data_IF_848137828284
#
_entry.id   IF_848137828284
#
_cell.length_a   1.000
_cell.length_b   1.000
_cell.length_c   1.000
_cell.angle_alpha   90.00
_cell.angle_beta   90.00
_cell.angle_gamma   90.00
#
_symmetry.space_group_name_H-M   'P 1'
#
loop_
_entity.id
_entity.type
_entity.pdbx_description
1 polymer ?
#
# COMPACT_ATOMS: atom_id res chain seq x y z
N UNK A 1 9.07 74.68 -47.29
CA UNK A 1 9.69 74.41 -48.75
C UNK A 1 10.50 73.08 -48.66
N UNK A 2 9.79 72.28 -48.42
CA UNK A 2 10.09 70.73 -49.64
C UNK A 2 11.05 70.30 -49.58
N UNK A 3 11.51 68.76 -49.73
CA UNK A 3 10.96 67.96 -50.40
C UNK A 3 10.96 66.66 -49.95
N UNK A 4 10.14 65.66 -49.77
CA UNK A 4 9.85 64.44 -49.82
C UNK A 4 11.35 63.70 -50.74
N UNK A 5 11.54 62.24 -50.19
CA UNK A 5 11.69 61.48 -51.14
C UNK A 5 11.15 59.89 -50.52
N UNK A 6 10.13 59.22 -50.81
CA UNK A 6 10.25 57.76 -51.18
C UNK A 6 10.73 56.95 -51.54
N UNK A 7 11.13 55.96 -50.96
CA UNK A 7 11.61 54.80 -50.96
C UNK A 7 10.89 53.67 -50.40
N UNK A 8 10.47 52.68 -51.11
CA UNK A 8 10.19 51.76 -50.92
C UNK A 8 10.68 50.70 -50.60
N UNK A 9 10.70 49.73 -49.83
CA UNK A 9 11.77 48.79 -49.42
C UNK A 9 10.81 47.41 -49.29
N UNK A 10 10.38 46.49 -49.91
CA UNK A 10 9.87 45.15 -50.57
C UNK A 10 10.88 44.36 -49.20
N UNK A 11 9.76 43.75 -48.37
CA UNK A 11 9.59 42.95 -47.36
C UNK A 11 9.49 41.92 -48.10
N UNK A 12 11.21 40.48 -48.01
CA UNK A 12 10.81 39.53 -48.33
C UNK A 12 10.33 38.84 -47.35
N UNK A 13 9.41 38.04 -47.44
CA UNK A 13 8.56 37.20 -46.69
C UNK A 13 9.80 35.74 -46.66
N UNK A 14 10.08 35.43 -46.21
CA UNK A 14 10.74 34.28 -45.88
C UNK A 14 9.72 33.30 -45.14
N UNK A 15 9.53 32.35 -45.69
CA UNK A 15 8.90 31.43 -44.80
C UNK A 15 9.09 30.70 -43.60
N UNK A 16 8.80 30.82 -42.67
CA UNK A 16 9.20 29.76 -41.22
C UNK A 16 8.96 28.48 -41.81
N UNK A 17 10.27 27.74 -41.58
CA UNK A 17 10.25 25.91 -41.98
C UNK A 17 9.55 25.41 -40.91
N UNK A 18 8.29 24.62 -40.98
CA UNK A 18 7.55 23.91 -40.50
C UNK A 18 8.54 23.01 -39.85
N UNK A 19 8.77 22.79 -38.19
CA UNK A 19 9.71 21.98 -38.15
C UNK A 19 8.82 21.01 -37.82
N UNK A 20 9.07 19.71 -38.52
CA UNK A 20 8.14 18.28 -38.70
C UNK A 20 8.61 17.98 -37.41
N UNK A 21 7.83 18.34 -36.31
CA UNK A 21 8.03 17.28 -35.06
C UNK A 21 7.81 15.42 -35.46
N UNK A 22 9.15 15.04 -35.38
CA UNK A 22 9.54 13.32 -36.00
C UNK A 22 8.33 12.41 -34.80
N UNK A 23 6.90 12.34 -35.72
CA UNK A 23 5.85 11.27 -35.25
C UNK A 23 7.03 9.85 -34.70
N UNK A 24 7.47 9.97 -35.37
CA UNK A 24 8.31 8.51 -35.21
C UNK A 24 9.38 7.70 -33.76
N UNK A 25 9.64 9.73 -33.16
CA UNK A 25 10.26 9.48 -31.57
C UNK A 25 9.79 9.59 -30.41
N UNK A 26 8.19 9.95 -31.03
CA UNK A 26 6.92 9.92 -29.90
C UNK A 26 6.34 8.11 -29.92
N UNK A 27 6.22 7.50 -30.99
CA UNK A 27 5.66 6.10 -31.30
C UNK A 27 7.32 5.16 -30.34
N UNK A 28 8.43 5.23 -30.92
CA UNK A 28 9.35 4.68 -30.25
C UNK A 28 9.41 4.65 -28.95
N UNK A 29 9.08 5.76 -28.06
CA UNK A 29 8.92 5.59 -26.89
C UNK A 29 7.97 5.08 -25.56
N UNK A 30 6.62 5.47 -26.79
CA UNK A 30 5.57 4.62 -26.14
C UNK A 30 5.63 2.75 -25.95
N UNK A 31 6.04 2.09 -27.08
CA UNK A 31 6.19 1.57 -27.30
C UNK A 31 7.79 0.77 -26.33
N UNK A 32 7.99 1.16 -26.12
CA UNK A 32 9.61 0.78 -25.24
C UNK A 32 8.73 1.34 -23.95
N UNK A 33 8.15 2.09 -23.29
CA UNK A 33 7.32 2.21 -21.96
C UNK A 33 6.16 0.97 -22.10
N UNK A 34 5.27 0.64 -23.26
CA UNK A 34 4.61 -0.81 -23.41
C UNK A 34 5.60 -1.51 -22.95
N UNK A 35 6.60 -1.96 -23.74
CA UNK A 35 7.05 -2.99 -23.68
C UNK A 35 7.83 -3.59 -21.75
N UNK A 36 8.09 -2.67 -21.26
CA UNK A 36 8.95 -2.60 -19.69
C UNK A 36 7.55 -2.55 -18.71
N UNK A 37 6.53 -2.38 -18.90
CA UNK A 37 5.09 -2.28 -17.92
C UNK A 37 4.85 -3.85 -18.35
N UNK A 38 4.77 -4.10 -19.71
CA UNK A 38 4.59 -5.60 -20.23
C UNK A 38 5.47 -6.98 -19.51
N UNK A 39 6.78 -6.21 -19.20
CA UNK A 39 7.81 -6.99 -18.74
C UNK A 39 7.43 -7.39 -17.03
N UNK A 40 7.42 -6.18 -16.59
CA UNK A 40 6.96 -6.25 -15.10
C UNK A 40 6.23 -6.95 -14.75
N UNK A 41 4.51 -6.68 -15.55
CA UNK A 41 3.57 -7.48 -14.87
C UNK A 41 3.44 -9.37 -15.17
N UNK A 42 4.66 -9.53 -16.41
CA UNK A 42 4.88 -10.96 -16.21
C UNK A 42 6.35 -10.81 -15.34
N UNK A 43 7.09 -10.51 -14.30
CA UNK A 43 7.56 -10.62 -13.44
C UNK A 43 6.60 -10.86 -12.48
N UNK A 44 5.90 -10.02 -11.98
CA UNK A 44 4.96 -10.01 -10.74
C UNK A 44 3.42 -10.55 -11.00
N UNK A 45 3.48 -11.39 -11.92
CA UNK A 45 2.47 -11.93 -12.52
C UNK A 45 1.31 -12.13 -11.58
N UNK A 46 1.72 -12.90 -10.12
CA UNK A 46 1.19 -13.27 -9.31
C UNK A 46 -0.34 -12.10 -8.77
N UNK A 47 0.35 -10.65 -8.64
CA UNK A 47 -0.19 -9.93 -8.30
C UNK A 47 -1.35 -9.52 -9.06
N UNK A 48 -0.99 -9.97 -10.36
CA UNK A 48 -2.63 -9.37 -11.49
C UNK A 48 -3.53 -10.89 -11.67
N UNK A 49 -3.28 -12.06 -10.69
CA UNK A 49 -3.79 -13.10 -10.82
C UNK A 49 -5.28 -12.77 -10.80
N UNK A 50 -6.12 -13.83 -10.79
CA UNK A 50 -7.47 -13.50 -10.49
C UNK A 50 -7.92 -14.12 -8.93
N UNK A 51 -7.13 -14.85 -8.97
CA UNK A 51 -7.00 -15.36 -6.84
C UNK A 51 -6.79 -13.58 -6.13
N UNK A 52 -5.94 -13.12 -6.93
CA UNK A 52 -6.36 -11.89 -6.06
C UNK A 52 -7.48 -10.93 -5.76
N UNK A 53 -8.04 -11.01 -6.86
CA UNK A 53 -9.83 -10.79 -6.60
C UNK A 53 -10.29 -11.05 -5.27
N UNK A 54 -10.74 -12.40 -5.88
CA UNK A 54 -11.56 -13.49 -6.02
C UNK A 54 -11.22 -13.57 -4.49
N UNK A 55 -10.15 -13.92 -3.84
CA UNK A 55 -10.11 -14.06 -2.37
C UNK A 55 -10.99 -13.29 -1.67
N UNK A 56 -10.35 -11.60 -1.66
CA UNK A 56 -10.97 -10.63 -1.22
C UNK A 56 -12.57 -10.07 -1.44
N UNK A 57 -13.01 -10.60 -2.39
CA UNK A 57 -14.60 -10.91 -3.49
C UNK A 57 -15.12 -11.65 -2.25
N UNK A 58 -14.99 -12.73 -2.12
CA UNK A 58 -15.18 -14.42 -1.41
C UNK A 58 -15.65 -13.88 -0.42
N UNK A 59 -14.47 -13.54 0.74
CA UNK A 59 -14.53 -12.81 2.06
C UNK A 59 -15.69 -12.12 2.33
N UNK A 60 -15.67 -10.51 1.77
CA UNK A 60 -16.57 -9.61 1.84
C UNK A 60 -18.10 -9.62 1.48
N UNK A 61 -18.27 -10.96 0.34
CA UNK A 61 -19.74 -11.33 0.26
C UNK A 61 -19.88 -12.82 0.84
N UNK A 62 -19.75 -12.84 1.56
CA UNK A 62 -19.92 -14.59 2.84
C UNK A 62 -20.64 -13.54 3.79
N UNK A 63 -19.77 -13.05 4.38
CA UNK A 63 -20.25 -11.98 5.65
C UNK A 63 -21.28 -11.16 5.24
N UNK A 64 -21.83 -11.01 4.18
CA UNK A 64 -22.96 -9.64 3.64
C UNK A 64 -23.99 -11.09 3.55
N UNK A 65 -23.78 -12.13 3.01
CA UNK A 65 -25.33 -12.92 2.83
C UNK A 65 -25.79 -13.36 4.50
N UNK A 66 -24.53 -13.58 5.05
CA UNK A 66 -24.87 -13.35 6.83
C UNK A 66 -25.72 -12.21 7.78
N UNK A 67 -24.84 -11.02 7.77
CA UNK A 67 -25.55 -9.80 8.40
C UNK A 67 -24.38 -8.65 7.86
N UNK A 68 -25.14 -7.41 8.24
CA UNK A 68 -24.22 -6.42 7.88
C UNK A 68 -22.44 -6.24 8.27
N UNK A 69 -21.79 -5.72 8.17
CA UNK A 69 -20.20 -6.04 8.34
C UNK A 69 -20.33 -5.35 9.47
N UNK A 70 -20.64 -4.12 9.93
CA UNK A 70 -20.94 -3.69 11.31
C UNK A 70 -21.27 -4.27 12.78
N UNK A 71 -21.87 -5.33 12.02
CA UNK A 71 -22.42 -6.53 13.28
C UNK A 71 -21.40 -7.92 13.14
N UNK A 72 -20.73 -8.08 12.26
CA UNK A 72 -19.48 -9.33 12.32
C UNK A 72 -18.33 -9.27 12.42
N UNK A 73 -18.11 -7.25 11.80
CA UNK A 73 -16.33 -7.12 12.46
C UNK A 73 -15.55 -7.12 11.08
N UNK A 74 -14.46 -7.10 11.37
CA UNK A 74 -13.43 -6.44 10.31
C UNK A 74 -12.39 -8.03 10.61
N UNK A 75 -11.86 -8.20 9.05
CA UNK A 75 -10.39 -9.21 9.07
C UNK A 75 -9.45 -8.55 9.69
N UNK A 76 -8.90 -9.17 10.50
CA UNK A 76 -7.20 -8.92 11.11
C UNK A 76 -6.13 -9.57 10.83
N UNK A 77 -5.83 -11.13 11.24
CA UNK A 77 -5.09 -11.89 10.70
C UNK A 77 -6.11 -13.00 10.44
N UNK A 78 -5.40 -13.62 9.74
CA UNK A 78 -4.98 -15.29 9.05
C UNK A 78 -4.09 -16.25 10.08
N UNK A 79 -4.33 -17.50 10.71
CA UNK A 79 -3.71 -18.09 11.82
C UNK A 79 -3.23 -19.05 10.68
N UNK A 80 -1.66 -19.50 10.65
CA UNK A 80 -1.46 -20.76 10.21
C UNK A 80 -1.16 -21.87 10.57
N UNK A 81 -1.43 -22.12 11.93
CA UNK A 81 -1.83 -23.52 12.76
C UNK A 81 -2.89 -23.27 13.85
N UNK A 82 -3.39 -24.04 14.25
CA UNK A 82 -4.20 -24.01 15.80
C UNK A 82 -5.54 -23.66 15.02
N UNK A 83 -6.57 -23.47 16.30
CA UNK A 83 -7.92 -23.49 16.26
C UNK A 83 -8.37 -22.10 14.82
N UNK A 84 -9.37 -22.71 13.98
CA UNK A 84 -9.55 -21.80 12.84
C UNK A 84 -8.46 -21.26 12.17
N UNK A 85 -7.31 -22.46 11.69
CA UNK A 85 -6.07 -22.25 10.44
C UNK A 85 -7.13 -21.99 9.17
N UNK A 86 -6.35 -20.99 8.74
CA UNK A 86 -6.58 -20.52 7.77
C UNK A 86 -7.85 -19.69 7.62
N UNK A 87 -8.97 -18.97 8.48
CA UNK A 87 -9.67 -17.99 8.18
C UNK A 87 -9.60 -16.85 9.15
N UNK A 88 -9.87 -15.72 9.07
CA UNK A 88 -9.69 -14.67 8.97
C UNK A 88 -10.07 -14.58 10.88
N UNK A 89 -9.61 -13.94 11.59
CA UNK A 89 -9.86 -14.00 13.02
C UNK A 89 -10.47 -12.12 12.76
N UNK A 90 -11.74 -12.23 13.49
CA UNK A 90 -12.31 -10.90 13.55
C UNK A 90 -12.59 -10.10 14.53
N UNK A 91 -12.20 -9.00 14.09
CA UNK A 91 -12.04 -7.29 15.08
C UNK A 91 -13.71 -6.23 14.62
N UNK A 92 -13.58 -6.05 15.83
CA UNK A 92 -14.42 -4.88 16.31
C UNK A 92 -14.01 -3.57 14.76
N UNK A 93 -15.01 -2.62 14.75
CA UNK A 93 -14.69 -1.86 13.75
C UNK A 93 -13.57 -0.92 14.36
N UNK A 94 -13.41 -0.43 15.82
CA UNK A 94 -12.91 0.39 16.64
C UNK A 94 -11.34 0.01 16.16
N UNK A 95 -11.07 -1.39 15.93
CA UNK A 95 -9.74 -1.52 15.58
C UNK A 95 -9.23 -0.85 14.66
N UNK A 96 -7.72 -0.74 14.96
CA UNK A 96 -6.83 0.41 14.12
C UNK A 96 -7.04 -0.61 12.54
N UNK A 97 -7.10 -1.94 12.46
CA UNK A 97 -6.64 -3.08 11.01
C UNK A 97 -8.28 -2.61 10.35
N UNK A 98 -9.20 -1.94 11.00
CA UNK A 98 -10.37 -2.49 9.96
C UNK A 98 -10.83 -1.45 9.13
N UNK A 99 -9.77 -0.47 8.52
CA UNK A 99 -9.82 0.44 6.96
C UNK A 99 -8.74 -0.37 6.26
N UNK A 100 -8.27 -1.33 5.87
CA UNK A 100 -7.34 -2.03 5.33
C UNK A 100 -8.63 -3.19 4.47
N UNK A 101 -8.96 -3.52 5.05
CA UNK A 101 -10.19 -4.75 4.81
C UNK A 101 -10.73 -4.13 3.13
N UNK A 102 -12.27 -2.85 3.53
CA UNK A 102 -12.56 -2.11 2.49
C UNK A 102 -11.79 -1.57 1.88
N UNK A 103 -10.73 -0.88 1.97
CA UNK A 103 -9.40 -0.38 1.73
C UNK A 103 -8.64 -1.22 0.70
N UNK A 104 -8.30 -2.61 0.47
CA UNK A 104 -8.19 -3.65 -0.47
C UNK A 104 -9.43 -3.61 -1.55
N UNK A 105 -11.17 -3.62 -0.76
CA UNK A 105 -11.81 -3.81 -2.41
C UNK A 105 -11.89 -2.67 -2.79
N UNK A 106 -11.61 -1.36 -2.10
CA UNK A 106 -11.28 -0.32 -3.21
C UNK A 106 -10.19 0.19 -3.97
N UNK A 107 -9.50 -0.40 -3.74
CA UNK A 107 -7.74 -0.73 -4.74
C UNK A 107 -8.29 -1.59 -5.84
N UNK A 108 -9.00 -2.72 -5.49
CA UNK A 108 -9.36 -3.74 -6.61
C UNK A 108 -10.12 -2.96 -7.52
N UNK A 109 -11.31 -2.37 -7.31
CA UNK A 109 -12.46 -1.20 -7.78
C UNK A 109 -11.40 -0.45 -8.50
N UNK A 110 -10.89 0.36 -7.69
CA UNK A 110 -9.90 1.29 -8.57
C UNK A 110 -9.01 0.70 -9.76
N UNK A 111 -8.28 -0.73 -9.72
CA UNK A 111 -7.71 -1.14 -10.40
C UNK A 111 -8.24 -2.15 -11.74
N UNK A 112 -9.57 -2.28 -11.19
CA UNK A 112 -11.15 -2.03 -12.69
C UNK A 112 -11.53 -1.24 -13.31
N UNK A 113 -11.50 0.11 -12.60
CA UNK A 113 -11.30 0.92 -13.27
C UNK A 113 -10.76 1.99 -14.26
N UNK A 114 -9.12 1.91 -13.39
CA UNK A 114 -8.59 2.89 -14.17
C UNK A 114 -7.32 2.08 -14.95
N UNK A 115 -7.01 0.63 -14.23
CA UNK A 115 -6.01 -0.17 -15.07
C UNK A 115 -7.18 -1.53 -15.83
N UNK A 116 -7.81 -1.49 -16.21
CA UNK A 116 -9.08 -2.87 -17.20
C UNK A 116 -8.00 -3.61 -17.52
N UNK A 117 -6.73 -3.68 -18.26
CA UNK A 117 -5.73 -4.41 -18.83
C UNK A 117 -4.63 -5.30 -17.76
N UNK A 118 -4.75 -4.68 -15.95
CA UNK A 118 -3.94 -5.53 -15.30
C UNK A 118 -5.07 -6.85 -14.35
N UNK A 119 -6.42 -6.79 -14.64
CA UNK A 119 -7.06 -7.50 -14.01
C UNK A 119 -6.92 -8.38 -15.33
N UNK A 120 -6.36 -9.56 -15.37
CA UNK A 120 -6.14 -11.13 -15.48
C UNK A 120 -7.35 -11.79 -14.94
N UNK A 121 -8.59 -12.11 -15.35
CA UNK A 121 -9.22 -12.80 -15.32
C UNK A 121 -9.74 -13.89 -16.35
N UNK A 122 -9.33 -15.49 -15.77
CA UNK A 122 -9.31 -16.42 -16.39
C UNK A 122 -10.56 -16.86 -16.89
N UNK A 123 -11.43 -16.79 -15.77
CA UNK A 123 -13.07 -17.17 -16.41
C UNK A 123 -14.27 -16.08 -17.11
N UNK A 124 -14.41 -17.14 -18.03
CA UNK A 124 -14.94 -16.19 -19.92
C UNK A 124 -15.97 -15.13 -19.03
N UNK A 125 -16.70 -15.08 -17.86
CA UNK A 125 -17.95 -14.14 -17.36
C UNK A 125 -16.80 -13.16 -17.06
N UNK A 126 -15.89 -12.79 -15.95
CA UNK A 126 -15.29 -12.14 -15.83
C UNK A 126 -14.12 -11.17 -16.31
N UNK A 127 -14.07 -11.29 -18.09
CA UNK A 127 -13.16 -10.55 -18.68
C UNK A 127 -13.55 -9.32 -19.21
N UNK A 128 -14.80 -8.77 -18.67
CA UNK A 128 -14.92 -7.25 -18.89
C UNK A 128 -14.52 -6.87 -17.28
N UNK A 129 -13.72 -6.05 -17.47
CA UNK A 129 -13.57 -5.02 -15.97
C UNK A 129 -15.02 -4.35 -15.38
N UNK A 130 -15.73 -4.15 -16.51
CA UNK A 130 -16.65 -3.79 -15.65
C UNK A 130 -18.14 -4.21 -15.24
N UNK A 131 -17.93 -5.57 -15.70
CA UNK A 131 -18.31 -6.50 -14.45
C UNK A 131 -17.97 -6.80 -13.31
N UNK A 132 -16.20 -7.09 -13.06
CA UNK A 132 -15.80 -6.49 -11.87
C UNK A 132 -16.54 -5.66 -11.24
N UNK A 133 -16.20 -4.37 -11.40
CA UNK A 133 -16.75 -2.87 -10.97
C UNK A 133 -18.18 -3.02 -10.41
N UNK A 134 -18.77 -3.56 -11.40
CA UNK A 134 -20.68 -3.92 -10.89
C UNK A 134 -20.36 -5.07 -9.47
N UNK A 135 -19.94 -5.42 -8.98
CA UNK A 135 -19.89 -6.80 -8.05
C UNK A 135 -19.27 -6.28 -7.22
N UNK A 136 -17.66 -5.60 -7.07
CA UNK A 136 -17.46 -4.81 -6.21
C UNK A 136 -17.19 -3.37 -5.60
N UNK A 137 -18.29 -2.57 -6.26
CA UNK A 137 -18.87 -1.60 -6.00
C UNK A 137 -19.66 -1.76 -4.02
N UNK A 138 -20.94 -2.70 -4.58
CA UNK A 138 -21.85 -2.53 -3.40
C UNK A 138 -21.49 -3.16 -2.18
N UNK A 139 -20.13 -4.05 -2.68
CA UNK A 139 -19.21 -4.70 -1.29
C UNK A 139 -18.69 -3.25 -0.67
N UNK A 140 -17.53 -2.93 -1.39
CA UNK A 140 -17.00 -1.12 -0.81
C UNK A 140 -18.15 -0.10 -0.37
N UNK A 141 -18.72 -0.24 -1.15
CA UNK A 141 -20.20 0.83 0.00
C UNK A 141 -20.18 0.39 1.44
N UNK A 142 -20.38 -0.87 1.48
CA UNK A 142 -20.75 -1.26 2.29
C UNK A 142 -19.86 -2.14 3.37
N UNK A 143 -18.68 -2.48 3.74
CA UNK A 143 -17.41 -2.07 4.00
C UNK A 143 -17.31 -0.91 5.02
N UNK A 144 -17.37 -0.05 3.89
CA UNK A 144 -16.53 1.23 4.23
C UNK A 144 -17.97 2.10 5.06
N UNK A 145 -19.15 1.79 5.60
CA UNK A 145 -20.35 1.97 6.57
C UNK A 145 -19.45 2.06 7.66
N UNK A 146 -19.00 1.53 8.10
CA UNK A 146 -18.07 1.22 9.61
C UNK A 146 -17.29 2.62 10.01
N UNK A 147 -16.15 2.35 8.86
CA UNK A 147 -15.10 3.54 9.10
C UNK A 147 -15.87 5.07 9.26
N UNK A 148 -16.67 5.36 8.01
CA UNK A 148 -17.43 6.62 8.63
C UNK A 148 -17.68 6.86 9.88
N UNK A 149 -18.18 6.09 10.79
CA UNK A 149 -18.81 6.41 11.95
C UNK A 149 -17.53 6.34 13.36
N UNK A 150 -16.27 6.04 12.48
CA UNK A 150 -14.53 6.35 13.40
C UNK A 150 -14.06 7.80 12.98
N UNK A 151 -14.47 8.70 12.46
CA UNK A 151 -13.87 9.79 11.74
C UNK A 151 -13.87 10.65 13.17
N UNK A 152 -14.92 10.50 14.03
CA UNK A 152 -14.91 11.26 15.50
C UNK A 152 -13.73 11.09 16.70
N UNK A 153 -13.10 9.95 16.43
CA UNK A 153 -12.55 9.27 17.26
C UNK A 153 -11.40 10.18 17.46
N UNK A 154 -11.18 10.44 18.91
CA UNK A 154 -9.87 11.00 19.58
C UNK A 154 -9.31 10.38 20.19
N UNK A 155 -9.04 9.19 20.37
CA UNK A 155 -8.52 8.26 21.49
C UNK A 155 -7.28 7.53 21.04
N UNK A 156 -7.00 7.57 19.50
CA UNK A 156 -5.71 6.62 18.97
C UNK A 156 -5.28 7.85 17.49
N UNK A 157 -4.06 7.67 17.36
CA UNK A 157 -3.87 8.10 16.26
C UNK A 157 -3.73 7.59 14.93
N UNK A 158 -3.69 5.68 14.98
CA UNK A 158 -4.36 5.19 14.33
C UNK A 158 -5.43 5.42 12.90
N UNK A 159 -6.25 6.97 13.55
CA UNK A 159 -7.27 6.66 12.35
C UNK A 159 -7.01 7.50 11.11
N UNK A 160 -5.44 7.67 10.80
CA UNK A 160 -5.37 7.35 9.23
C UNK A 160 -5.47 6.19 8.34
N UNK A 161 -5.00 4.82 9.82
CA UNK A 161 -5.11 3.69 8.93
C UNK A 161 -6.79 3.19 8.70
N UNK A 162 -7.88 3.74 10.10
CA UNK A 162 -9.33 3.46 9.67
C UNK A 162 -10.07 4.22 8.03
N UNK A 163 -9.26 5.10 8.32
CA UNK A 163 -10.66 6.25 7.15
C UNK A 163 -9.09 6.29 5.59
N UNK A 164 -8.21 6.46 5.39
CA UNK A 164 -7.95 6.62 4.41
C UNK A 164 -8.22 5.52 3.36
N UNK A 165 -7.70 4.04 3.17
CA UNK A 165 -7.61 3.46 2.69
C UNK A 165 -8.86 2.98 1.72
N UNK A 166 -10.16 3.43 2.67
CA UNK A 166 -11.58 3.03 1.91
C UNK A 166 -11.78 4.73 1.02
N UNK A 167 -11.62 5.59 2.06
CA UNK A 167 -12.74 6.84 1.93
C UNK A 167 -11.81 7.57 0.79
N UNK A 168 -10.67 7.65 0.79
CA UNK A 168 -9.96 8.36 -0.14
C UNK A 168 -10.28 8.13 -1.54
N UNK A 169 -10.50 7.02 -1.91
CA UNK A 169 -10.72 6.14 -3.17
C UNK A 169 -12.30 6.49 -3.27
N UNK A 170 -13.11 6.46 -2.49
CA UNK A 170 -14.90 6.76 -2.59
C UNK A 170 -14.68 8.10 -3.06
N UNK A 171 -13.82 8.76 -2.40
CA UNK A 171 -13.85 10.34 -2.93
C UNK A 171 -13.53 10.51 -4.29
N UNK A 172 -12.00 9.67 -4.48
CA UNK A 172 -11.25 10.03 -5.64
C UNK A 172 -11.82 9.11 -7.17
N UNK A 173 -12.71 8.41 -6.99
CA UNK A 173 -13.41 7.61 -7.86
C UNK A 173 -14.91 8.07 -8.37
N UNK A 174 -15.57 8.59 -7.14
CA UNK A 174 -17.17 8.79 -7.22
C UNK A 174 -17.53 10.00 -6.80
N UNK A 175 -16.30 10.74 -6.09
CA UNK A 175 -16.65 12.39 -5.62
C UNK A 175 -17.69 12.40 -4.44
N UNK A 176 -17.44 11.02 -3.79
CA UNK A 176 -18.72 10.95 -2.81
C UNK A 176 -18.09 11.96 -1.57
N UNK A 177 -19.62 12.81 -1.76
CA UNK A 177 -19.43 14.03 -0.65
C UNK A 177 -19.26 13.89 1.02
N UNK A 178 -19.52 12.78 1.26
CA UNK A 178 -19.51 12.38 2.76
C UNK A 178 -18.62 11.30 3.32
N UNK A 179 -17.48 10.80 1.92
CA UNK A 179 -16.56 10.45 2.09
C UNK A 179 -15.55 11.38 2.69
N UNK A 180 -15.00 12.55 1.82
CA UNK A 180 -14.05 13.80 1.89
C UNK A 180 -14.84 14.77 3.66
N UNK A 181 -16.06 14.36 3.67
CA UNK A 181 -16.28 15.20 5.23
C UNK A 181 -16.16 14.11 5.95
N UNK A 182 -16.17 13.07 6.24
CA UNK A 182 -15.16 11.99 6.87
C UNK A 182 -13.98 12.15 7.07
N UNK A 183 -13.15 12.15 6.47
CA UNK A 183 -11.58 12.22 5.86
C UNK A 183 -11.40 14.45 6.57
N UNK A 184 -11.92 14.55 6.50
CA UNK A 184 -11.68 15.99 6.99
C UNK A 184 -12.07 16.15 8.60
N UNK A 185 -13.12 15.49 8.96
CA UNK A 185 -13.39 15.15 10.53
C UNK A 185 -12.59 14.62 10.87
N UNK A 186 -12.07 13.06 10.42
CA UNK A 186 -11.15 12.48 11.30
C UNK A 186 -9.59 13.28 11.28
N UNK A 187 -9.05 14.01 10.26
CA UNK A 187 -8.26 15.04 9.91
C UNK A 187 -8.30 16.40 11.33
N UNK A 188 -9.52 16.64 11.91
CA UNK A 188 -9.69 17.30 12.70
C UNK A 188 -9.70 16.63 14.28
N UNK A 189 -10.20 15.41 14.13
CA UNK A 189 -9.75 14.58 15.03
C UNK A 189 -8.41 14.19 15.90
N UNK A 190 -7.50 13.88 14.64
CA UNK A 190 -6.62 13.61 15.26
C UNK A 190 -5.83 14.70 15.27
N UNK A 191 -5.70 15.77 15.16
CA UNK A 191 -5.37 16.86 15.10
C UNK A 191 -5.80 17.60 16.51
N UNK A 192 -6.53 16.87 17.31
CA UNK A 192 -6.80 17.39 18.99
C UNK A 192 -6.03 16.53 19.45
N UNK A 193 -5.26 15.27 19.46
CA UNK A 193 -4.11 14.47 20.06
C UNK A 193 -2.53 15.58 20.11
N UNK A 194 -2.25 16.35 18.98
CA UNK A 194 -0.93 17.16 18.99
C UNK A 194 -1.21 18.13 20.23
N UNK A 195 0.33 17.55 20.84
CA UNK A 195 0.60 18.19 22.49
C UNK A 195 1.61 19.13 21.83
N UNK A 196 1.45 20.48 22.02
CA UNK A 196 2.18 22.04 22.22
C UNK A 196 3.57 21.83 22.49
N UNK A 197 3.34 21.52 23.40
CA UNK A 197 4.84 21.13 24.27
C UNK A 197 5.84 20.52 23.99
N UNK A 198 5.41 18.86 23.40
CA UNK A 198 5.99 17.81 22.34
C UNK A 198 6.24 18.51 21.13
N UNK A 199 5.44 19.20 20.59
CA UNK A 199 5.81 19.48 19.16
C UNK A 199 5.21 17.93 18.35
N UNK A 200 4.56 17.45 18.53
CA UNK A 200 3.75 15.70 18.17
C UNK A 200 2.61 15.54 18.40
N UNK A 201 2.10 14.59 17.40
CA UNK A 201 0.84 14.12 18.57
C UNK A 201 1.19 12.74 18.94
N UNK A 202 0.04 12.86 20.30
CA UNK A 202 0.21 11.68 21.16
C UNK A 202 -0.13 10.14 20.45
N UNK A 203 0.13 8.85 20.64
CA UNK A 203 -0.53 7.48 19.87
C UNK A 203 -1.61 7.07 20.89
N UNK A 204 -1.39 7.02 21.97
CA UNK A 204 -2.88 6.46 22.70
C UNK A 204 -2.49 6.78 24.26
N UNK A 205 -3.58 7.12 24.72
CA UNK A 205 -3.78 7.71 26.49
C UNK A 205 -3.24 6.92 27.26
N UNK A 206 -2.54 5.43 27.18
CA UNK A 206 -2.47 4.87 28.02
C UNK A 206 -1.25 3.65 27.42
N UNK A 207 -0.59 3.01 28.09
CA UNK A 207 0.00 1.78 27.59
C UNK A 207 0.06 0.89 28.72
N UNK A 208 -0.23 -0.52 28.21
CA UNK A 208 -0.49 -1.30 29.41
C UNK A 208 0.50 -2.92 28.81
N UNK A 209 1.45 -3.01 29.19
CA UNK A 209 1.92 -4.27 29.35
C UNK A 209 2.70 -5.14 30.66
N UNK A 210 3.03 -5.95 30.42
CA UNK A 210 3.48 -6.98 31.15
C UNK A 210 4.63 -6.32 32.16
N UNK A 211 5.61 -5.72 31.94
CA UNK A 211 6.45 -4.75 32.45
C UNK A 211 6.68 -3.54 32.64
N UNK A 212 5.17 -2.93 31.96
CA UNK A 212 5.63 -0.99 31.69
C UNK A 212 3.71 -0.47 31.59
N UNK A 213 3.66 0.10 32.77
CA UNK A 213 2.05 0.13 32.59
C UNK A 213 2.60 2.28 32.98
N UNK A 214 1.66 2.63 32.07
CA UNK A 214 1.65 4.39 32.26
C UNK A 214 0.14 4.75 31.69
N UNK A 215 -0.30 5.25 32.48
CA UNK A 215 -2.15 5.43 32.49
C UNK A 215 -1.65 7.14 32.72
N UNK A 216 -0.79 7.40 33.70
CA UNK A 216 -1.13 9.59 33.48
C UNK A 216 -0.22 9.84 32.26
N UNK A 217 -1.02 10.75 31.41
CA UNK A 217 -1.20 11.43 30.77
C UNK A 217 -0.87 13.06 30.75
N UNK A 218 -0.62 13.65 31.97
CA UNK A 218 -0.35 15.11 32.39
C UNK A 218 1.21 14.73 32.24
N UNK A 219 1.74 14.09 32.83
CA UNK A 219 3.22 14.01 33.00
C UNK A 219 4.20 13.32 31.58
N UNK A 220 3.55 12.71 30.76
CA UNK A 220 3.59 11.41 29.92
C UNK A 220 3.22 11.72 28.75
N UNK A 221 3.85 11.71 27.28
CA UNK A 221 3.83 11.38 25.97
C UNK A 221 3.71 10.34 25.26
N UNK A 222 3.31 9.55 24.87
CA UNK A 222 2.72 8.40 24.27
C UNK A 222 3.42 8.39 22.70
N UNK A 223 4.47 8.17 21.72
CA UNK A 223 4.79 8.40 20.47
C UNK A 223 4.99 7.30 20.04
N UNK A 224 4.98 6.68 18.64
CA UNK A 224 5.55 5.61 18.58
C UNK A 224 5.66 5.83 16.86
N UNK A 225 6.79 5.20 16.00
CA UNK A 225 7.18 6.06 15.22
C UNK A 225 6.27 5.61 13.75
N UNK A 226 5.63 4.86 13.72
CA UNK A 226 4.04 4.60 13.02
C UNK A 226 3.31 5.67 12.55
N UNK A 227 3.14 6.97 13.84
CA UNK A 227 2.43 7.71 13.66
C UNK A 227 2.64 8.33 12.21
N UNK A 228 4.28 8.23 11.83
CA UNK A 228 4.33 9.26 10.95
C UNK A 228 3.22 8.52 9.45
N UNK A 229 2.93 7.40 8.91
CA UNK A 229 1.98 7.23 8.22
C UNK A 229 0.40 7.72 7.85
N UNK A 230 0.12 7.81 9.15
CA UNK A 230 -1.14 8.60 9.82
C UNK A 230 -1.46 10.40 9.61
N UNK A 231 -0.05 10.79 9.10
CA UNK A 231 0.25 12.42 8.50
C UNK A 231 -0.12 12.42 7.53
N UNK A 232 -0.54 11.55 6.49
CA UNK A 232 -1.15 11.61 5.31
C UNK A 232 -2.49 12.41 5.24
N UNK A 233 -3.51 11.59 6.10
CA UNK A 233 -4.12 12.05 6.79
C UNK A 233 -4.53 13.49 6.47
N UNK A 234 -3.89 14.38 7.51
CA UNK A 234 -3.45 15.75 7.65
C UNK A 234 -3.36 16.01 6.59
N UNK A 235 -1.95 15.84 5.90
CA UNK A 235 -1.82 16.66 5.04
C UNK A 235 -3.15 16.95 3.61
N UNK A 236 -3.61 15.44 3.37
CA UNK A 236 -4.85 15.05 2.28
C UNK A 236 -5.98 16.29 2.55
N UNK A 237 -6.28 16.37 4.09
CA UNK A 237 -7.63 17.21 4.21
C UNK A 237 -7.02 18.98 4.25
N UNK A 238 -5.82 19.00 4.62
CA UNK A 238 -5.14 20.39 4.26
C UNK A 238 -5.49 20.36 2.68
N UNK A 239 -4.74 19.86 1.93
CA UNK A 239 -5.01 20.58 0.82
C UNK A 239 -6.63 20.32 0.20
N UNK A 240 -7.04 19.71 0.57
CA UNK A 240 -8.77 19.42 -0.07
C UNK A 240 -9.23 20.77 0.40
N UNK A 241 -9.23 21.26 1.86
CA UNK A 241 -9.65 22.60 2.77
C UNK A 241 -8.98 23.50 2.44
N UNK A 242 -7.52 23.71 1.77
CA UNK A 242 -6.57 24.82 2.05
C UNK A 242 -5.98 25.18 3.66
N UNK A 243 -6.93 24.62 4.81
CA UNK A 243 -6.47 24.70 6.42
C UNK A 243 -4.83 24.62 6.36
N UNK A 244 -3.83 25.38 5.95
CA UNK A 244 -2.42 25.03 6.39
C UNK A 244 -2.65 24.62 7.59
N UNK A 245 -3.18 25.04 8.92
CA UNK A 245 -2.93 24.32 10.24
C UNK A 245 -2.57 23.05 10.27
N UNK A 246 -3.48 22.16 9.47
CA UNK A 246 -3.38 20.97 9.41
C UNK A 246 -1.96 20.14 8.61
N UNK A 247 -1.56 20.74 7.91
CA UNK A 247 -0.25 20.65 7.65
C UNK A 247 0.78 21.11 8.61
N UNK A 248 0.69 22.13 9.21
CA UNK A 248 1.37 22.71 10.52
C UNK A 248 1.85 22.01 11.16
N UNK A 249 0.33 20.91 11.85
CA UNK A 249 0.54 20.21 13.00
C UNK A 249 1.31 18.75 12.17
N UNK A 250 1.07 18.48 11.38
CA UNK A 250 1.81 17.33 10.76
C UNK A 250 3.02 17.47 10.17
N UNK A 251 3.72 18.88 9.75
CA UNK A 251 5.04 18.63 9.60
C UNK A 251 5.80 18.96 10.98
N UNK A 252 5.02 19.73 12.06
CA UNK A 252 5.96 19.90 13.30
C UNK A 252 5.88 18.25 13.88
N UNK A 253 4.89 17.42 14.20
CA UNK A 253 5.06 16.14 14.39
C UNK A 253 6.48 15.18 13.59
N UNK A 254 6.09 15.30 12.52
CA UNK A 254 7.69 14.45 11.61
C UNK A 254 8.95 15.21 11.61
N UNK A 255 9.13 16.50 12.26
CA UNK A 255 10.17 17.39 12.57
C UNK A 255 10.79 16.61 13.86
N UNK A 256 9.74 16.11 14.87
CA UNK A 256 9.70 16.11 15.99
C UNK A 256 10.59 14.52 15.89
N UNK A 257 10.01 14.02 15.33
CA UNK A 257 10.32 12.44 14.99
C UNK A 257 11.41 12.10 14.68
N UNK A 258 11.83 12.88 13.65
CA UNK A 258 13.17 12.92 12.46
C UNK A 258 14.03 13.08 13.75
N UNK A 259 14.24 14.04 14.58
CA UNK A 259 14.78 14.73 15.82
C UNK A 259 15.07 13.55 16.78
N UNK A 260 13.78 12.72 17.51
CA UNK A 260 13.74 12.16 18.04
C UNK A 260 14.13 10.71 18.37
N UNK A 261 13.74 10.19 17.13
CA UNK A 261 13.97 9.02 16.72
C UNK A 261 15.03 8.16 15.74
N UNK A 262 15.12 9.61 14.60
CA UNK A 262 15.26 8.92 13.35
C UNK A 262 17.31 9.82 13.49
N UNK A 263 17.21 10.50 14.49
CA UNK A 263 18.57 11.46 14.35
C UNK A 263 19.54 11.69 13.45
N UNK A 264 18.54 11.99 12.17
CA UNK A 264 19.64 12.64 10.85
C UNK A 264 20.67 13.25 11.21
N UNK A 265 21.78 13.56 10.61
CA UNK A 265 22.85 14.30 10.76
C UNK A 265 22.26 15.51 10.05
N UNK A 266 21.22 15.98 8.84
CA UNK A 266 20.39 16.98 8.44
C UNK A 266 18.82 16.69 8.39
N UNK A 267 18.30 17.73 8.52
CA UNK A 267 16.70 17.76 8.89
C UNK A 267 15.97 17.77 7.54
N UNK A 268 16.44 17.32 6.60
CA UNK A 268 15.90 17.11 5.48
C UNK A 268 14.97 16.05 5.51
N UNK A 269 13.89 16.01 5.36
CA UNK A 269 12.90 14.49 4.84
C UNK A 269 13.14 13.81 4.10
N UNK A 270 13.76 14.62 2.78
CA UNK A 270 13.90 13.25 2.05
C UNK A 270 15.11 12.60 1.48
N UNK A 271 16.01 13.42 2.57
CA UNK A 271 17.47 12.36 2.89
C UNK A 271 17.41 11.84 4.13
N UNK A 272 16.60 11.94 4.95
CA UNK A 272 16.10 10.80 6.01
C UNK A 272 15.30 9.83 5.42
N UNK A 273 14.98 9.82 4.38
CA UNK A 273 13.91 9.16 3.23
C UNK A 273 14.95 8.33 2.78
N UNK A 274 15.69 8.57 1.85
CA UNK A 274 16.28 7.81 1.33
C UNK A 274 17.05 7.29 2.21
N UNK A 275 17.57 8.24 3.37
CA UNK A 275 18.61 7.18 4.70
C UNK A 275 18.16 5.49 5.09
N UNK A 276 16.81 6.12 5.71
CA UNK A 276 16.14 4.84 5.82
C UNK A 276 15.98 3.79 5.41
N UNK A 277 16.07 4.19 3.97
CA UNK A 277 15.30 3.60 2.85
C UNK A 277 17.00 2.47 2.57
N UNK A 278 18.22 3.16 2.54
CA UNK A 278 19.43 2.50 2.18
C UNK A 278 19.60 1.46 3.46
N UNK A 279 19.26 1.87 4.67
CA UNK A 279 19.73 1.40 6.12
C UNK A 279 18.34 0.16 5.49
N UNK A 280 17.00 0.13 5.63
CA UNK A 280 16.84 -1.38 5.37
C UNK A 280 16.99 -2.13 3.95
N UNK A 281 17.50 -1.79 3.26
CA UNK A 281 18.09 -2.60 2.15
C UNK A 281 19.67 -3.32 2.41
N UNK A 282 20.11 -2.33 2.60
CA UNK A 282 21.48 -3.07 3.92
C UNK A 282 21.39 -4.11 4.94
N UNK A 283 19.90 -3.88 5.63
CA UNK A 283 19.63 -5.09 6.64
C UNK A 283 18.94 -6.03 6.23
N UNK A 284 18.23 -6.20 4.76
CA UNK A 284 17.66 -7.35 4.10
C UNK A 284 19.06 -7.82 3.33
N UNK A 285 20.32 -7.12 2.76
CA UNK A 285 20.97 -7.62 2.08
C UNK A 285 22.32 -8.54 3.41
N UNK A 286 22.38 -8.38 4.56
CA UNK A 286 23.22 -8.86 5.55
C UNK A 286 22.22 -9.75 6.02
N UNK A 287 20.77 -9.85 6.18
CA UNK A 287 20.25 -11.01 7.10
C UNK A 287 19.80 -11.89 5.98
N UNK A 288 19.86 -13.05 7.18
CA UNK A 288 19.42 -14.53 6.62
C UNK A 288 18.61 -14.58 5.41
N UNK A 289 19.04 -15.75 4.36
CA UNK A 289 17.78 -15.75 3.16
C UNK A 289 17.18 -16.39 4.06
N UNK A 290 15.31 -16.18 3.17
CA UNK A 290 14.38 -17.30 3.69
C UNK A 290 14.62 -18.76 3.40
N UNK A 291 14.83 -18.88 2.02
CA UNK A 291 15.42 -19.83 1.08
C UNK A 291 16.21 -19.85 0.12
N UNK A 292 17.29 -21.32 0.05
CA UNK A 292 18.22 -21.77 -0.75
C UNK A 292 17.62 -22.27 -2.03
N UNK A 293 17.03 -21.74 -2.69
CA UNK A 293 16.92 -22.76 -4.01
C UNK A 293 17.65 -22.88 -5.27
N UNK A 294 18.20 -24.54 -5.26
CA UNK A 294 19.52 -24.79 -6.31
C UNK A 294 18.66 -24.31 -7.68
N UNK A 295 19.25 -23.53 -8.57
CA UNK A 295 18.93 -23.32 -9.93
C UNK A 295 19.66 -24.43 -10.42
N UNK A 296 18.53 -25.22 -11.42
CA UNK A 296 19.30 -25.71 -12.64
C UNK A 296 20.71 -25.41 -13.30
N UNK A 297 21.35 -24.88 -13.80
CA UNK A 297 22.43 -24.33 -14.28
C UNK A 297 23.39 -25.24 -15.46
N UNK A 298 23.13 -24.86 -16.51
CA UNK A 298 24.22 -25.41 -17.20
C UNK A 298 25.77 -25.29 -16.97
N UNK A 299 26.07 -24.70 -16.20
CA UNK A 299 27.42 -24.27 -15.70
C UNK A 299 27.50 -24.43 -14.03
N UNK A 300 27.44 -25.64 -13.43
CA UNK A 300 27.40 -25.84 -11.99
C UNK A 300 26.97 -25.24 -10.69
N UNK A 301 26.20 -25.74 -10.17
CA UNK A 301 26.08 -25.19 -8.73
C UNK A 301 25.80 -23.55 -8.37
N UNK A 302 25.14 -22.84 -8.90
CA UNK A 302 24.88 -21.93 -8.62
C UNK A 302 23.36 -21.68 -7.90
N UNK A 303 23.53 -21.74 -6.40
CA UNK A 303 22.42 -21.67 -5.79
C UNK A 303 21.83 -20.07 -5.76
N UNK A 304 20.51 -20.04 -6.02
CA UNK A 304 19.63 -18.61 -6.13
C UNK A 304 19.03 -18.52 -4.86
N UNK A 305 19.56 -17.72 -3.90
CA UNK A 305 18.59 -17.10 -2.57
C UNK A 305 17.09 -16.84 -3.04
N UNK A 306 16.56 -17.17 -2.70
CA UNK A 306 14.95 -16.67 -2.59
C UNK A 306 14.09 -16.28 -1.82
N UNK A 307 13.82 -14.78 -1.53
CA UNK A 307 13.16 -14.25 -0.08
C UNK A 307 14.03 -13.72 0.59
N UNK A 308 15.52 -13.00 -0.19
CA UNK A 308 16.15 -12.81 1.09
C UNK A 308 15.81 -10.80 1.04
N UNK A 309 14.73 -10.25 0.12
CA UNK A 309 14.59 -9.32 0.08
C UNK A 309 13.08 -9.37 1.69
N UNK A 310 12.64 -10.18 2.00
CA UNK A 310 11.43 -10.66 2.90
C UNK A 310 12.31 -10.37 4.00
N UNK A 311 12.02 -9.26 4.88
CA UNK A 311 12.64 -8.88 5.88
C UNK A 311 11.81 -9.23 7.58
N UNK A 312 12.93 -9.32 7.89
CA UNK A 312 13.11 -10.31 9.30
C UNK A 312 11.84 -9.68 9.98
N UNK A 313 11.05 -10.20 10.90
CA UNK A 313 10.19 -9.55 12.43
C UNK A 313 10.47 -8.33 12.57
N UNK A 314 12.10 -8.71 12.87
CA UNK A 314 12.79 -7.97 13.91
C UNK A 314 13.69 -7.81 13.12
N UNK A 315 14.93 -7.19 13.26
CA UNK A 315 16.42 -7.13 12.55
C UNK A 315 17.52 -7.40 13.86
N UNK A 316 17.14 -6.97 14.97
CA UNK A 316 17.81 -7.21 16.07
C UNK A 316 17.82 -8.54 17.02
N UNK A 317 16.43 -8.76 16.88
CA UNK A 317 15.90 -9.53 17.71
C UNK A 317 16.51 -11.14 17.62
N UNK A 318 16.90 -12.02 18.60
CA UNK A 318 17.64 -13.28 18.18
C UNK A 318 16.62 -14.21 17.38
N UNK A 319 17.02 -14.64 16.93
CA UNK A 319 16.34 -15.86 15.79
C UNK A 319 16.61 -17.39 16.44
N UNK A 320 15.14 -17.31 16.62
CA UNK A 320 14.67 -18.66 17.80
C UNK A 320 15.27 -20.34 16.77
N UNK A 321 14.55 -20.17 15.61
CA UNK A 321 15.21 -21.11 14.68
C UNK A 321 15.54 -20.40 13.31
N UNK A 322 16.65 -20.75 13.13
CA UNK A 322 17.68 -19.86 12.45
C UNK A 322 17.59 -20.97 10.92
N UNK A 323 16.78 -22.18 11.09
CA UNK A 323 16.32 -22.57 9.68
C UNK A 323 14.75 -22.17 8.97
N UNK A 324 13.88 -21.33 10.04
CA UNK A 324 12.91 -20.96 9.68
C UNK A 324 12.83 -19.33 10.60
N UNK A 325 13.33 -18.63 10.34
CA UNK A 325 13.51 -17.40 10.94
C UNK A 325 12.18 -16.71 10.49
N UNK A 326 11.79 -15.87 11.66
CA UNK A 326 10.46 -15.18 11.91
C UNK A 326 10.59 -13.91 10.86
N UNK A 327 9.61 -13.86 9.91
CA UNK A 327 9.42 -12.97 8.56
C UNK A 327 8.22 -12.21 9.29
N UNK A 328 8.41 -10.90 8.20
CA UNK A 328 7.45 -9.95 8.30
C UNK A 328 6.54 -9.62 7.18
N UNK A 329 5.83 -10.14 5.85
CA UNK A 329 5.90 -10.04 4.88
C UNK A 329 4.97 -8.95 4.85
N UNK A 330 4.21 -8.34 5.52
CA UNK A 330 3.73 -6.93 5.19
C UNK A 330 4.81 -5.74 5.65
N UNK A 331 5.84 -5.86 6.40
CA UNK A 331 6.74 -5.01 6.20
C UNK A 331 7.42 -4.50 5.15
N UNK A 332 7.56 -6.17 4.43
CA UNK A 332 8.11 -5.70 2.83
C UNK A 332 7.49 -5.29 1.99
N UNK A 333 6.25 -5.40 1.57
CA UNK A 333 5.54 -4.75 0.97
C UNK A 333 5.21 -3.33 1.38
N UNK A 334 4.96 -2.80 2.93
CA UNK A 334 4.44 -1.92 2.81
C UNK A 334 6.03 -1.08 2.55
N UNK A 335 7.05 -1.38 3.12
CA UNK A 335 8.48 -1.15 2.40
C UNK A 335 8.44 -0.28 0.87
N UNK A 336 7.98 -1.38 -0.12
CA UNK A 336 8.39 -1.42 -1.12
C UNK A 336 7.27 -0.45 -1.52
N UNK A 337 5.99 -0.04 -1.20
CA UNK A 337 4.78 0.71 -1.67
C UNK A 337 6.21 2.43 -1.38
N UNK A 338 6.62 2.73 -0.15
CA UNK A 338 7.33 3.39 0.18
C UNK A 338 8.49 4.28 -0.74
N UNK A 339 9.29 3.12 -1.24
CA UNK A 339 10.35 3.11 -2.29
C UNK A 339 9.62 3.64 -3.56
N UNK A 340 8.74 2.70 -3.99
CA UNK A 340 7.42 3.15 -5.26
C UNK A 340 7.47 5.02 -5.30
N UNK A 341 6.85 5.16 -3.80
CA UNK A 341 6.82 6.98 -4.06
C UNK A 341 8.24 7.36 -3.85
N UNK A 342 8.59 6.76 -3.31
CA UNK A 342 10.05 7.65 -3.19
C UNK A 342 11.12 7.89 -4.31
N UNK A 343 10.97 7.01 -5.20
CA UNK A 343 11.19 6.84 -6.67
C UNK A 343 10.73 7.88 -7.62
N UNK A 344 9.27 7.84 -6.95
CA UNK A 344 8.85 9.01 -8.31
C UNK A 344 9.29 10.33 -8.09
N UNK A 345 9.47 10.88 -6.04
CA UNK A 345 9.90 12.10 -5.85
C UNK A 345 10.69 12.47 -6.70
N UNK A 346 11.76 11.15 -6.17
CA UNK A 346 13.52 11.86 -6.64
C UNK A 346 13.31 11.58 -8.65
N UNK A 347 12.66 10.88 -9.46
CA UNK A 347 12.52 10.77 -10.90
C UNK A 347 12.27 12.39 -11.07
N UNK A 348 11.24 13.02 -10.11
CA UNK A 348 10.61 14.53 -10.45
C UNK A 348 11.55 16.09 -10.22
N UNK A 349 12.71 15.24 -9.10
CA UNK A 349 13.73 15.95 -8.90
C UNK A 349 15.24 15.79 -9.34
N UNK A 350 15.16 15.18 -10.92
CA UNK A 350 16.26 15.04 -11.77
C UNK A 350 16.92 13.78 -10.78
N UNK A 351 16.88 13.32 -9.62
CA UNK A 351 17.80 12.20 -9.36
C UNK A 351 17.53 10.55 -9.52
N UNK A 352 17.54 10.34 -11.10
CA UNK A 352 17.45 9.85 -11.65
C UNK A 352 18.20 7.86 -11.45
N UNK A 353 19.29 8.00 -11.00
CA UNK A 353 19.93 6.81 -10.74
C UNK A 353 19.12 6.49 -9.39
N UNK A 354 19.44 7.55 -8.42
CA UNK A 354 18.70 7.40 -7.08
C UNK A 354 17.26 6.68 -7.18
N UNK A 355 16.55 7.09 -8.13
CA UNK A 355 14.86 6.83 -8.20
C UNK A 355 14.41 5.78 -8.94
N UNK A 356 15.93 5.10 -10.09
CA UNK A 356 16.12 3.66 -10.51
C UNK A 356 16.51 2.34 -9.45
N UNK A 357 17.03 2.85 -8.61
CA UNK A 357 17.71 1.90 -7.47
C UNK A 357 16.52 1.60 -6.48
N UNK A 358 15.68 2.21 -6.12
CA UNK A 358 14.65 2.51 -5.40
C UNK A 358 13.46 1.70 -5.77
N UNK A 359 13.41 2.15 -7.17
CA UNK A 359 12.65 1.50 -7.88
C UNK A 359 12.75 -0.30 -8.07
N UNK A 360 13.85 -0.03 -8.49
CA UNK A 360 14.29 -1.98 -9.02
C UNK A 360 14.31 -2.93 -7.32
N UNK A 361 14.57 -1.98 -6.64
CA UNK A 361 14.37 -2.50 -4.69
C UNK A 361 13.09 -2.95 -4.75
N UNK A 362 12.14 -2.03 -4.91
CA UNK A 362 10.32 -2.23 -4.77
C UNK A 362 10.41 -3.37 -5.33
N UNK A 363 10.59 -3.75 -6.71
CA UNK A 363 10.25 -4.73 -7.27
C UNK A 363 10.93 -6.26 -7.01
N UNK A 364 11.99 -5.83 -6.48
CA UNK A 364 12.91 -7.12 -5.85
C UNK A 364 12.05 -7.66 -4.71
N UNK A 365 11.66 -6.84 -3.78
CA UNK A 365 11.20 -6.97 -2.48
C UNK A 365 9.99 -7.57 -2.63
N UNK A 366 8.73 -7.47 -3.44
CA UNK A 366 7.64 -7.84 -4.41
C UNK A 366 7.47 -9.01 -4.40
N UNK A 367 8.56 -9.06 -5.37
CA UNK A 367 8.87 -10.89 -6.45
C UNK A 367 9.16 -11.69 -5.06
N UNK A 368 10.18 -11.15 -4.43
CA UNK A 368 10.71 -12.09 -3.22
C UNK A 368 9.59 -12.57 -2.15
N UNK A 369 8.44 -11.54 -2.14
CA UNK A 369 7.62 -11.57 -1.44
C UNK A 369 6.26 -12.52 -1.87
N UNK A 370 6.19 -11.96 -3.22
CA UNK A 370 5.21 -13.16 -4.17
C UNK A 370 5.56 -14.73 -3.95
N UNK A 371 7.32 -14.81 -4.52
CA UNK A 371 7.85 -16.34 -4.52
C UNK A 371 7.45 -16.63 -2.81
N UNK A 372 7.83 -16.34 -1.54
CA UNK A 372 7.99 -17.52 -1.09
C UNK A 372 6.55 -17.28 0.29
N UNK A 373 5.75 -15.73 -0.04
CA UNK A 373 5.08 -15.64 1.19
C UNK A 373 3.68 -15.55 0.49
N UNK A 374 3.24 -15.65 -0.60
CA UNK A 374 2.21 -16.09 -1.56
C UNK A 374 1.51 -17.23 -0.61
N UNK A 375 0.05 -17.18 -0.56
CA UNK A 375 -0.40 -18.29 0.20
C UNK A 375 -0.83 -19.45 -1.24
N UNK A 376 -0.33 -20.57 -1.21
CA UNK A 376 -0.41 -21.43 -1.75
C UNK A 376 -1.97 -22.29 -2.00
N UNK A 377 -2.98 -21.93 -0.92
CA UNK A 377 -4.14 -21.92 -1.32
C UNK A 377 -5.09 -20.91 -1.97
N UNK A 378 -4.69 -21.04 -3.38
CA UNK A 378 -5.93 -19.92 -4.30
C UNK A 378 -7.08 -20.61 -4.41
N UNK A 379 -7.61 -19.45 -5.33
CA UNK A 379 -9.47 -19.60 -5.54
C UNK A 379 -9.29 -19.29 -6.76
N UNK A 380 -10.35 -19.59 -7.49
CA UNK A 380 -11.04 -19.54 -9.25
C UNK A 380 -12.59 -18.52 -8.60
N UNK A 381 -12.44 -18.13 -9.48
CA UNK A 381 -14.26 -17.58 -10.18
C UNK A 381 -14.60 -18.94 -11.25
N UNK A 382 -15.91 -19.24 -10.84
CA UNK A 382 -17.05 -20.15 -11.17
C UNK A 382 -18.17 -19.25 -11.60
N UNK A 383 -18.63 -18.94 -12.59
CA UNK A 383 -19.63 -18.63 -13.07
C UNK A 383 -20.95 -19.50 -13.23
N UNK A 384 -22.10 -19.51 -12.58
CA UNK A 384 -22.92 -19.97 -12.53
C UNK A 384 -23.88 -19.89 -13.69
N UNK A 385 -24.23 -20.38 -14.93
CA UNK A 385 -24.97 -19.87 -15.75
C UNK A 385 -26.27 -19.86 -15.58
N UNK A 386 -26.95 -19.63 -14.85
CA UNK A 386 -28.66 -19.93 -14.22
C UNK A 386 -28.69 -18.21 -13.14
N UNK A 387 -27.39 -16.94 -12.90
CA UNK A 387 -28.40 -15.83 -12.45
C UNK A 387 -27.06 -15.12 -12.64
N UNK A 388 -27.39 -14.09 -13.65
CA UNK A 388 -26.67 -13.34 -13.92
C UNK A 388 -26.86 -11.96 -12.68
N UNK A 389 -26.28 -12.49 -11.47
CA UNK A 389 -26.18 -11.49 -10.16
C UNK A 389 -25.18 -12.16 -9.14
N UNK A 390 -24.96 -13.03 -9.54
CA UNK A 390 -23.60 -12.97 -7.92
C UNK A 390 -22.66 -14.12 -8.88
N UNK A 391 -21.18 -14.03 -8.83
CA UNK A 391 -19.84 -15.12 -9.18
C UNK A 391 -20.26 -15.71 -7.85
N UNK A 392 -19.56 -17.14 -8.01
CA UNK A 392 -19.15 -18.10 -7.43
C UNK A 392 -17.34 -18.14 -6.82
N UNK A 393 -17.08 -18.54 -5.84
CA UNK A 393 -15.92 -18.58 -5.83
C UNK A 393 -15.18 -19.86 -5.05
N UNK A 394 -14.34 -20.48 -5.43
CA UNK A 394 -14.01 -21.86 -5.26
C UNK A 394 -12.88 -22.19 -5.12
N UNK A 395 -12.17 -22.87 -3.97
CA UNK A 395 -10.71 -23.38 -3.75
C UNK A 395 -10.42 -24.35 -5.06
N UNK A 396 -9.25 -23.90 -5.60
CA UNK A 396 -8.33 -24.38 -6.50
C UNK A 396 -8.11 -25.95 -6.65
N UNK A 397 -8.05 -26.22 -4.97
CA UNK A 397 -7.33 -27.63 -4.37
C UNK A 397 -8.67 -27.72 -2.80
N UNK A 398 -8.96 -29.24 -3.27
CA UNK A 398 -9.49 -29.83 -1.98
C UNK A 398 -8.81 -29.73 -0.74
N UNK A 399 -9.02 -29.10 0.70
CA UNK A 399 -8.17 -29.06 1.68
C UNK A 399 -8.27 -28.02 2.37
N UNK A 400 -7.26 -27.71 3.34
CA UNK A 400 -7.39 -26.42 4.12
C UNK A 400 -7.54 -25.32 3.18
N UNK A 401 -7.81 -24.12 3.38
CA UNK A 401 -8.22 -22.74 2.94
C UNK A 401 -6.82 -21.87 3.77
N UNK A 402 -7.25 -20.64 2.78
CA UNK A 402 -6.27 -19.64 3.94
C UNK A 402 -6.74 -18.49 3.39
N UNK A 403 -7.43 -17.47 3.82
CA UNK A 403 -8.37 -16.23 3.43
C UNK A 403 -7.08 -15.04 3.23
N UNK A 404 -6.08 -15.07 4.17
CA UNK A 404 -5.17 -14.05 3.35
C UNK A 404 -4.48 -14.26 2.24
N UNK A 405 -3.89 -13.15 1.46
CA UNK A 405 -3.22 -13.65 -0.24
C UNK A 405 -1.72 -13.70 0.68
N UNK A 406 -1.55 -13.24 1.49
CA UNK A 406 0.23 -13.47 2.39
C UNK A 406 0.32 -14.47 3.43
N UNK A 407 0.91 -15.26 3.62
CA UNK A 407 1.33 -15.51 5.27
C UNK A 407 2.87 -14.89 5.15
N UNK A 408 3.44 -15.28 6.45
CA UNK A 408 4.56 -15.34 7.10
C UNK A 408 4.45 -13.15 7.84
N UNK A 409 3.45 -12.72 7.92
CA UNK A 409 3.86 -11.85 8.78
C UNK A 409 3.47 -11.40 10.36
N UNK A 410 4.76 -11.27 10.81
CA UNK A 410 4.95 -10.92 12.32
C UNK A 410 4.82 -9.24 12.78
N UNK A 411 3.56 -8.41 13.52
CA UNK A 411 3.47 -7.48 13.85
C UNK A 411 4.36 -7.46 14.88
N UNK A 412 4.04 -8.45 15.81
CA UNK A 412 4.56 -8.62 17.35
C UNK A 412 4.87 -10.06 18.06
N UNK A 413 6.34 -9.72 18.49
CA UNK A 413 6.58 -11.33 18.90
C UNK A 413 7.44 -10.77 20.25
N UNK A 414 7.53 -10.03 20.93
CA UNK A 414 8.10 -9.10 21.92
C UNK A 414 7.73 -10.58 23.26
N UNK A 415 8.18 -10.75 24.19
CA UNK A 415 8.10 -11.33 25.11
C UNK A 415 7.38 -10.86 25.92
N UNK A 416 7.80 -9.89 26.46
CA UNK A 416 6.57 -8.74 27.15
C UNK A 416 4.97 -7.88 26.99
N UNK A 417 4.90 -8.89 25.52
CA UNK A 417 3.53 -8.77 24.84
C UNK A 417 2.62 -9.01 25.53
N UNK A 418 1.44 -9.03 25.84
CA UNK A 418 0.57 -9.68 26.18
C UNK A 418 -0.45 -10.39 25.34
N UNK A 419 -0.16 -10.42 23.80
CA UNK A 419 -0.51 -10.79 22.99
C UNK A 419 0.96 -10.82 21.81
N UNK A 420 1.09 -12.35 21.57
CA UNK A 420 2.27 -11.54 20.52
C UNK A 420 1.33 -12.34 18.77
N UNK A 421 1.70 -11.31 18.10
CA UNK A 421 0.75 -11.96 16.11
C UNK A 421 2.35 -12.07 15.34
N UNK A 422 2.38 -13.84 15.76
CA UNK A 422 3.93 -13.82 14.70
C UNK A 422 3.60 -15.02 13.56
N UNK A 423 3.61 -15.09 12.56
CA UNK A 423 3.30 -15.94 11.70
C UNK A 423 2.27 -16.13 10.63
N UNK A 424 1.68 -15.14 10.82
CA UNK A 424 0.09 -15.05 10.37
C UNK A 424 0.24 -14.22 8.89
N UNK A 425 -1.70 -14.65 8.55
CA UNK A 425 -1.58 -13.59 7.29
C UNK A 425 -2.32 -12.33 8.03
N UNK A 426 -2.19 -10.81 7.52
CA UNK A 426 -2.39 -10.01 7.45
C UNK A 426 -2.85 -9.14 6.67
N UNK A 427 -4.26 -8.76 7.25
CA UNK A 427 -5.04 -7.99 6.65
C UNK A 427 -4.26 -6.62 6.00
N UNK A 428 -3.25 -5.90 6.57
CA UNK A 428 -2.93 -4.59 5.93
C UNK A 428 -1.97 -5.30 4.92
N UNK A 429 -1.04 -6.30 5.08
CA UNK A 429 -0.13 -6.89 4.17
C UNK A 429 -0.87 -7.36 2.65
N UNK A 430 -2.00 -7.47 3.02
CA UNK A 430 -3.32 -7.98 1.57
C UNK A 430 -3.17 -6.36 0.58
N UNK A 431 -3.96 -5.79 2.03
CA UNK A 431 -3.99 -4.21 1.37
C UNK A 431 -3.09 -3.78 0.93
N UNK A 432 -1.44 -3.51 1.16
CA UNK A 432 -0.71 -3.02 1.04
C UNK A 432 0.46 -3.49 -0.52
N UNK A 433 -0.02 -5.24 -0.52
CA UNK A 433 0.39 -5.83 -1.75
C UNK A 433 -0.34 -5.77 -3.03
N UNK A 434 -2.30 -5.35 -2.88
CA UNK A 434 -2.69 -4.64 -4.02
C UNK A 434 -2.71 -3.29 -3.70
N UNK A 435 -2.36 -2.57 -3.34
CA UNK A 435 -1.92 -0.60 -3.28
C UNK A 435 -0.59 -1.00 -4.52
N UNK A 436 0.35 -1.66 -4.16
CA UNK A 436 1.63 -1.96 -4.73
C UNK A 436 1.14 -2.09 -6.46
N UNK A 437 0.07 -2.80 -6.57
CA UNK A 437 0.15 -2.91 -8.04
C UNK A 437 -1.12 -1.95 -8.66
N UNK A 438 -1.93 -1.37 -7.92
CA UNK A 438 -1.98 -0.38 -8.27
C UNK A 438 -1.07 0.94 -8.65
N UNK A 439 -0.29 1.17 -7.68
CA UNK A 439 0.93 2.30 -7.88
C UNK A 439 1.99 2.10 -9.04
N UNK A 440 2.12 0.75 -9.20
CA UNK A 440 2.75 0.03 -10.55
C UNK A 440 2.17 0.38 -11.66
N UNK A 441 0.73 0.26 -11.82
CA UNK A 441 -0.01 0.67 -13.17
C UNK A 441 0.19 2.31 -13.17
N UNK A 442 0.03 2.87 -12.34
CA UNK A 442 0.05 4.48 -11.93
C UNK A 442 1.89 4.91 -12.52
N UNK A 443 2.50 4.31 -12.56
CA UNK A 443 3.73 4.97 -12.57
C UNK A 443 4.44 5.64 -13.60
N UNK A 444 4.53 6.43 -13.71
CA UNK A 444 5.36 7.18 -14.89
C UNK A 444 6.69 6.59 -15.66
N UNK A 445 6.40 5.76 -16.42
CA UNK A 445 7.82 4.84 -16.97
C UNK A 445 8.46 6.24 -17.50
N UNK A 446 8.16 7.00 -18.37
CA UNK A 446 8.83 7.85 -19.02
C UNK A 446 9.57 8.51 -18.26
N UNK A 447 9.88 8.60 -17.10
CA UNK A 447 10.54 9.23 -16.12
C UNK A 447 11.83 8.57 -15.96
N UNK A 448 12.32 7.36 -16.02
CA UNK A 448 12.83 6.55 -16.08
C UNK A 448 13.91 6.27 -17.10
#
# INVERSE_FOLDING_TARGET
>A
MAHSNSSTAEDEHTPLSETSWSEGAADSKEENIYKQKHALHKVLSELFEENVFAKPYRDASRVLKGSDPAHNGFPEIVRQQGPKQGQWVIREPEFWTCGFFPGTLYALLERSIRYPGSMRANSPGLRSSMIISSYLLPLCKSWSEPPHGMASRTDTHDIGFIIMPALQRDWELFGSERSISSIIQAAHSLATRYVLAAGAIRSWDCIVQKDVTITNMEDNILIIIDSMCNLDLLFYAAAQTGKHRLADVASSHATTLLKTHLRPENERFLDAACGCTEYFLHRLETSPSCVEVPVPSDSGNKSTRRGRYVPLWHFDAPIENPKEPLRDSSAGVIAANGMLLLSQALAGLGRHTLSRHFFEASIQIVKDTLDVCLATEKVKVTTSEDSGKSIKVEDTVPGPTFDALLKYGTVNNYEISMRRYANHGLVCGDYYLVEFGDGLDSYGFSQL
#
